data_IF_964497980318
#
_entry.id   IF_964497980318
#
_cell.length_a   1.000
_cell.length_b   1.000
_cell.length_c   1.000
_cell.angle_alpha   90.00
_cell.angle_beta   90.00
_cell.angle_gamma   90.00
#
_symmetry.space_group_name_H-M   'P 1'
#
loop_
_entity.id
_entity.type
_entity.pdbx_description
1 polymer ?
#
# COMPACT_ATOMS: atom_id res chain seq x y z
N UNK A 1 8.41 24.04 -9.89
CA UNK A 1 8.00 22.42 -10.02
C UNK A 1 8.49 21.70 -8.53
N UNK A 2 7.42 21.05 -8.53
CA UNK A 2 7.64 19.95 -6.99
C UNK A 2 7.77 18.41 -7.70
N UNK A 3 9.01 18.11 -7.81
CA UNK A 3 8.94 16.92 -8.05
C UNK A 3 8.40 16.06 -7.18
N UNK A 4 7.82 15.21 -7.15
CA UNK A 4 7.38 14.12 -6.02
C UNK A 4 7.74 12.68 -6.52
N UNK A 5 7.74 12.14 -5.62
CA UNK A 5 8.26 10.96 -5.23
C UNK A 5 6.86 9.85 -5.53
N UNK A 6 7.48 8.58 -6.21
CA UNK A 6 6.03 7.93 -6.53
C UNK A 6 5.19 7.33 -4.97
N UNK A 7 6.08 7.04 -3.97
CA UNK A 7 5.32 7.69 -2.74
C UNK A 7 4.25 8.68 -2.29
N UNK A 8 5.09 9.82 -2.79
CA UNK A 8 3.71 11.06 -2.95
C UNK A 8 2.81 10.55 -3.66
N UNK A 9 2.64 10.34 -4.77
CA UNK A 9 1.95 10.11 -6.52
C UNK A 9 1.34 9.32 -5.72
N UNK A 10 1.60 8.23 -4.89
CA UNK A 10 0.28 7.06 -4.49
C UNK A 10 -0.27 7.22 -3.32
N UNK A 11 0.04 7.57 -2.34
CA UNK A 11 -0.12 8.29 -0.86
C UNK A 11 -0.94 9.57 -0.92
N UNK A 12 -0.21 10.26 -1.70
CA UNK A 12 -0.82 11.74 -1.19
C UNK A 12 0.48 12.58 -0.42
N UNK A 13 1.09 13.62 -1.00
CA UNK A 13 2.10 14.31 0.08
C UNK A 13 1.34 14.55 1.24
N UNK A 14 0.23 15.49 1.01
CA UNK A 14 -0.20 15.80 2.29
C UNK A 14 -0.89 15.32 3.11
N UNK A 15 -1.40 13.98 2.26
CA UNK A 15 -1.75 13.29 3.35
C UNK A 15 -0.78 12.08 4.04
N UNK A 16 0.31 11.69 3.62
CA UNK A 16 1.15 11.29 4.16
C UNK A 16 2.00 12.77 5.41
N UNK A 17 1.92 13.58 4.93
CA UNK A 17 2.51 14.64 5.97
C UNK A 17 1.47 14.91 6.86
N UNK A 18 0.28 14.52 6.90
CA UNK A 18 -0.48 14.67 7.96
C UNK A 18 -1.55 13.58 8.05
N UNK A 19 -1.38 12.58 8.66
CA UNK A 19 -1.84 11.56 9.13
C UNK A 19 -3.35 11.26 9.52
N UNK A 20 -4.16 11.17 9.42
CA UNK A 20 -5.30 10.35 10.46
C UNK A 20 -5.93 10.06 10.07
N UNK A 21 -7.03 9.04 11.07
CA UNK A 21 -7.39 7.71 11.19
C UNK A 21 -8.26 7.54 9.73
N UNK A 22 -8.60 8.16 8.96
CA UNK A 22 -8.81 7.58 7.99
C UNK A 22 -8.09 7.18 6.86
N UNK A 23 -7.10 7.99 6.86
CA UNK A 23 -5.77 7.45 6.16
C UNK A 23 -5.73 6.07 6.28
N UNK A 24 -5.27 5.85 7.70
CA UNK A 24 -5.02 4.74 8.26
C UNK A 24 -5.90 3.64 7.77
N UNK A 25 -7.08 3.94 7.94
CA UNK A 25 -7.94 2.73 8.14
C UNK A 25 -8.42 2.59 6.48
N UNK A 26 -8.50 3.43 5.29
CA UNK A 26 -8.01 3.15 4.27
C UNK A 26 -7.13 2.59 3.50
N UNK A 27 -5.85 2.68 3.81
CA UNK A 27 -4.67 1.77 3.59
C UNK A 27 -4.73 0.28 4.31
N UNK A 28 -5.26 0.49 5.71
CA UNK A 28 -5.26 -1.18 5.74
C UNK A 28 -6.41 -1.34 4.89
N UNK A 29 -7.36 -1.25 4.61
CA UNK A 29 -8.30 -1.56 3.71
C UNK A 29 -7.66 -2.44 2.17
N UNK A 30 -7.06 -1.31 1.47
CA UNK A 30 -6.40 -1.70 0.60
C UNK A 30 -5.11 -2.72 0.46
N UNK A 31 -4.46 -3.19 1.84
CA UNK A 31 -3.53 -3.71 2.02
C UNK A 31 -4.46 -5.50 2.51
N UNK A 32 -5.04 -4.96 3.17
CA UNK A 32 -5.85 -6.83 3.03
C UNK A 32 -6.60 -6.90 1.85
N UNK A 33 -7.04 -6.05 0.84
CA UNK A 33 -7.71 -6.24 -0.49
C UNK A 33 -6.50 -6.95 -1.03
N UNK A 34 -5.09 -6.58 -1.23
CA UNK A 34 -3.93 -6.76 -1.87
C UNK A 34 -3.64 -8.35 -1.61
N UNK A 35 -3.91 -8.82 -0.01
CA UNK A 35 -3.47 -9.98 0.83
C UNK A 35 -4.55 -11.08 -0.57
N UNK A 36 -5.13 -10.80 -0.14
CA UNK A 36 -7.06 -11.73 -1.00
C UNK A 36 -6.44 -11.85 -2.17
N UNK A 37 -6.30 -11.22 -3.42
CA UNK A 37 -5.55 -10.83 -4.25
C UNK A 37 -4.28 -11.87 -4.29
N UNK A 38 -3.14 -11.71 -3.56
CA UNK A 38 -1.90 -12.26 -3.46
C UNK A 38 -2.29 -14.02 -3.34
N UNK A 39 -2.53 -14.18 -2.11
CA UNK A 39 -3.24 -15.70 -1.92
C UNK A 39 -4.04 -15.91 -2.88
N UNK A 40 -5.45 -15.75 -3.26
CA UNK A 40 -5.83 -16.30 -4.61
C UNK A 40 -5.05 -16.64 -5.87
N UNK A 41 -4.62 -15.46 -6.38
CA UNK A 41 -3.06 -15.70 -7.34
C UNK A 41 -1.91 -17.10 -6.76
N UNK A 42 -1.86 -17.36 -5.48
CA UNK A 42 -0.58 -18.45 -4.72
C UNK A 42 -1.42 -19.68 -5.32
N UNK A 43 -2.72 -19.70 -5.23
CA UNK A 43 -3.51 -20.98 -5.49
C UNK A 43 -3.74 -21.46 -7.52
N UNK A 44 -3.24 -20.51 -8.05
CA UNK A 44 -3.60 -20.23 -9.36
C UNK A 44 -3.11 -21.57 -10.22
N UNK A 45 -3.54 -21.91 -11.05
CA UNK A 45 -2.98 -23.14 -11.68
C UNK A 45 -1.67 -22.66 -12.92
N UNK A 46 -2.03 -21.06 -12.88
CA UNK A 46 -1.50 -20.50 -14.20
C UNK A 46 -1.07 -18.95 -13.44
N UNK A 47 0.04 -18.87 -13.08
CA UNK A 47 0.34 -17.46 -12.08
C UNK A 47 0.96 -16.46 -12.73
N UNK A 48 0.26 -14.98 -13.32
CA UNK A 48 0.54 -14.13 -14.00
C UNK A 48 1.70 -13.40 -13.12
N UNK A 49 2.95 -13.61 -13.27
CA UNK A 49 4.22 -13.37 -12.49
C UNK A 49 4.20 -11.58 -12.47
N UNK A 50 4.12 -11.20 -13.58
CA UNK A 50 4.24 -9.59 -13.50
C UNK A 50 3.06 -9.04 -12.63
N UNK A 51 2.14 -9.45 -12.31
CA UNK A 51 0.63 -9.21 -11.89
C UNK A 51 0.99 -9.02 -10.05
N UNK A 52 1.58 -10.45 -9.62
CA UNK A 52 2.45 -11.09 -8.60
C UNK A 52 3.13 -9.86 -7.84
N UNK A 53 4.23 -9.81 -8.65
CA UNK A 53 5.42 -9.12 -8.08
C UNK A 53 4.70 -7.36 -8.19
N UNK A 54 4.14 -6.85 -8.93
CA UNK A 54 3.08 -5.36 -9.18
C UNK A 54 2.69 -5.13 -7.75
N UNK A 55 1.79 -6.49 -7.53
CA UNK A 55 0.68 -6.12 -6.24
C UNK A 55 1.94 -6.60 -4.45
N UNK A 56 2.75 -7.32 -4.97
CA UNK A 56 3.45 -7.90 -3.61
C UNK A 56 4.53 -6.53 -3.23
N UNK A 57 4.78 -5.99 -4.71
CA UNK A 57 5.91 -4.26 -4.43
C UNK A 57 4.55 -3.40 -3.75
N UNK A 58 3.32 -3.29 -4.56
CA UNK A 58 2.09 -2.20 -3.73
C UNK A 58 1.99 -2.89 -2.08
N UNK A 59 1.48 -3.85 -1.92
CA UNK A 59 1.54 -4.41 -0.91
C UNK A 59 2.66 -4.08 0.66
N UNK A 60 4.04 -4.15 0.00
CA UNK A 60 5.37 -4.02 0.69
C UNK A 60 4.91 -1.96 0.94
N UNK A 61 4.78 -1.28 -0.21
CA UNK A 61 4.80 0.11 0.04
C UNK A 61 3.31 0.45 1.26
N UNK A 62 2.44 -0.40 1.34
CA UNK A 62 1.45 0.47 1.79
C UNK A 62 1.63 -0.17 3.61
N UNK A 63 2.79 -1.40 3.88
CA UNK A 63 3.07 -2.09 4.72
C UNK A 63 3.79 -0.63 5.82
N UNK A 64 4.39 -0.25 5.23
CA UNK A 64 5.85 0.78 5.57
C UNK A 64 5.09 2.21 5.87
N UNK A 65 3.74 2.51 4.76
CA UNK A 65 3.24 3.72 4.81
C UNK A 65 2.26 3.69 6.22
N UNK A 66 2.02 2.44 6.55
CA UNK A 66 0.99 2.18 7.56
C UNK A 66 1.98 2.12 9.00
N UNK A 67 2.88 1.46 8.99
CA UNK A 67 4.21 1.25 10.03
C UNK A 67 4.32 3.08 10.38
N UNK A 68 4.70 3.68 9.39
CA UNK A 68 5.14 4.89 9.31
C UNK A 68 3.75 6.21 10.19
N UNK A 69 2.89 6.09 9.70
CA UNK A 69 1.34 6.28 10.54
C UNK A 69 1.42 5.89 11.93
N UNK A 70 1.43 4.40 12.21
CA UNK A 70 1.43 3.80 13.45
C UNK A 70 2.50 5.04 14.33
N UNK A 71 3.31 5.12 14.14
CA UNK A 71 4.90 5.74 15.19
C UNK A 71 4.29 7.66 14.75
N UNK A 72 3.70 7.91 14.08
CA UNK A 72 3.02 9.39 13.86
C UNK A 72 1.95 9.20 14.41
N UNK A 73 0.81 8.43 14.95
CA UNK A 73 -0.31 8.63 15.63
C UNK A 73 -0.11 8.37 17.39
N UNK A 74 0.98 7.66 18.08
CA UNK A 74 1.42 7.73 19.03
C UNK A 74 2.27 8.53 19.90
#
# INVERSE_FOLDING_TARGET
>A
PITLSERDARFGHYLLANVNAAFVEKWQHEYQRNERVLTAMGHATDVPLHKQAALTAEQQLIREVLSDASTTLN
#
